data_IF_083481402514
#
_entry.id   IF_083481402514
#
_cell.length_a   1.000
_cell.length_b   1.000
_cell.length_c   1.000
_cell.angle_alpha   90.00
_cell.angle_beta   90.00
_cell.angle_gamma   90.00
#
_symmetry.space_group_name_H-M   'P 1'
#
loop_
_entity.id
_entity.type
_entity.pdbx_description
1 polymer ?
#
# COMPACT_ATOMS: atom_id res chain seq x y z
N UNK A 1 39.58 -25.96 10.36
CA UNK A 1 39.81 -24.70 10.93
C UNK A 1 38.42 -23.49 9.85
N UNK A 2 36.88 -24.43 9.87
CA UNK A 2 35.67 -23.86 9.46
C UNK A 2 35.50 -22.90 10.26
N UNK A 3 35.67 -21.31 9.36
CA UNK A 3 34.84 -20.34 9.75
C UNK A 3 33.08 -20.59 10.31
N UNK A 4 32.48 -20.52 11.37
CA UNK A 4 31.10 -20.38 11.34
C UNK A 4 30.54 -20.04 10.45
N UNK A 5 29.79 -20.25 9.79
CA UNK A 5 28.61 -19.52 9.11
C UNK A 5 27.70 -18.77 10.37
N UNK A 6 28.37 -17.81 11.06
CA UNK A 6 27.67 -17.17 12.41
C UNK A 6 26.09 -16.44 11.69
N UNK A 7 25.32 -17.14 11.86
CA UNK A 7 23.91 -16.90 11.60
C UNK A 7 23.28 -15.37 12.09
N UNK A 8 24.13 -14.65 12.99
CA UNK A 8 23.85 -13.65 13.47
C UNK A 8 24.34 -12.27 12.60
N UNK A 9 25.32 -13.03 11.47
CA UNK A 9 26.22 -11.96 10.39
C UNK A 9 25.58 -12.23 9.62
N UNK A 10 24.75 -13.18 9.03
CA UNK A 10 23.65 -13.18 8.25
C UNK A 10 22.75 -12.46 8.61
N UNK A 11 22.21 -12.60 9.16
CA UNK A 11 21.07 -12.22 10.20
C UNK A 11 21.10 -10.31 10.10
N UNK A 12 22.04 -9.98 10.23
CA UNK A 12 22.46 -8.61 10.73
C UNK A 12 23.03 -7.77 9.39
N UNK A 13 23.54 -8.77 8.32
CA UNK A 13 23.41 -8.33 7.18
C UNK A 13 21.99 -7.79 6.71
N UNK A 14 21.05 -8.92 6.70
CA UNK A 14 20.01 -9.05 6.33
C UNK A 14 18.92 -7.66 6.87
N UNK A 15 19.16 -7.54 8.27
CA UNK A 15 18.76 -6.78 8.62
C UNK A 15 18.99 -5.26 8.36
N UNK A 16 20.36 -5.14 8.29
CA UNK A 16 21.22 -3.47 7.83
C UNK A 16 20.20 -3.51 6.43
N UNK A 17 20.29 -4.19 5.68
CA UNK A 17 19.89 -4.18 4.29
C UNK A 17 18.17 -3.65 4.40
N UNK A 18 17.61 -4.41 5.35
CA UNK A 18 15.62 -3.98 5.35
C UNK A 18 15.49 -2.92 6.15
N UNK A 19 16.36 -2.63 6.78
CA UNK A 19 16.49 -1.13 7.28
C UNK A 19 16.87 -0.02 6.41
N UNK A 20 17.48 0.11 5.41
CA UNK A 20 18.18 0.51 4.59
C UNK A 20 17.28 0.85 3.30
N UNK A 21 16.57 -0.05 3.44
CA UNK A 21 15.13 0.52 2.31
C UNK A 21 14.15 0.82 2.56
N UNK A 22 13.84 1.39 4.34
CA UNK A 22 12.55 2.06 5.07
C UNK A 22 12.68 3.38 5.49
N UNK A 23 13.85 4.15 4.68
CA UNK A 23 13.66 5.95 5.06
C UNK A 23 12.56 6.60 4.50
N UNK A 24 13.07 6.31 3.10
CA UNK A 24 11.96 6.67 1.90
C UNK A 24 10.75 6.94 2.28
N UNK A 25 10.14 5.82 2.16
CA UNK A 25 8.56 5.49 2.16
C UNK A 25 8.25 6.17 3.19
N UNK A 26 8.97 6.00 4.20
CA UNK A 26 8.49 7.14 5.61
C UNK A 26 8.33 8.77 5.50
N UNK A 27 9.43 8.90 5.20
CA UNK A 27 8.94 10.39 4.91
C UNK A 27 8.08 10.73 3.37
N UNK A 28 8.09 10.21 2.66
CA UNK A 28 7.22 10.23 1.58
C UNK A 28 6.02 10.42 1.94
N UNK A 29 5.26 9.47 2.17
CA UNK A 29 3.73 8.80 3.34
C UNK A 29 3.36 10.23 4.27
N UNK A 30 4.27 10.72 4.90
CA UNK A 30 4.22 12.03 6.18
C UNK A 30 3.65 13.29 5.26
N UNK A 31 3.66 13.28 4.14
CA UNK A 31 3.07 14.23 3.87
C UNK A 31 1.49 14.34 3.20
N UNK A 32 0.59 13.20 3.43
CA UNK A 32 -0.68 12.96 3.49
C UNK A 32 -1.24 13.64 4.95
N UNK A 33 -2.51 14.27 4.27
CA UNK A 33 -3.34 14.03 5.17
C UNK A 33 -4.05 12.78 5.85
N UNK A 34 -4.46 13.12 6.90
CA UNK A 34 -5.04 12.05 7.61
C UNK A 34 -6.52 11.11 6.87
N UNK A 35 -7.23 11.76 6.15
CA UNK A 35 -7.70 11.53 5.24
C UNK A 35 -7.41 10.95 4.00
N UNK A 36 -6.33 11.39 2.98
CA UNK A 36 -5.38 10.28 2.40
C UNK A 36 -4.61 9.30 3.13
N UNK A 37 -4.24 9.20 4.03
CA UNK A 37 -3.64 8.46 5.21
C UNK A 37 -4.30 6.70 5.26
N UNK A 38 -5.73 7.58 5.69
CA UNK A 38 -7.03 6.23 5.92
C UNK A 38 -7.38 5.64 4.62
N UNK A 39 -7.25 6.77 3.47
CA UNK A 39 -7.66 5.86 1.98
C UNK A 39 -6.23 5.34 1.61
N UNK A 40 -5.25 5.23 2.14
CA UNK A 40 -4.44 4.52 0.58
C UNK A 40 -3.99 3.42 1.95
N UNK A 41 -4.37 3.47 3.33
CA UNK A 41 -4.75 1.98 4.03
C UNK A 41 -5.38 0.98 3.50
N UNK A 42 -6.97 1.70 3.73
CA UNK A 42 -7.91 0.71 2.71
C UNK A 42 -7.58 0.30 1.45
N UNK A 43 -7.08 0.95 0.83
CA UNK A 43 -6.65 0.79 -0.68
C UNK A 43 -5.37 -0.42 -0.77
N UNK A 44 -4.37 0.02 0.35
CA UNK A 44 -3.22 -1.35 0.91
C UNK A 44 -4.31 -2.64 1.13
N UNK A 45 -5.28 -2.62 1.82
CA UNK A 45 -6.32 -3.35 2.35
C UNK A 45 -7.14 -4.36 0.91
N UNK A 46 -6.87 -3.86 -0.08
CA UNK A 46 -7.63 -4.32 -1.64
C UNK A 46 -8.78 -4.13 -1.56
N UNK A 47 -9.26 -2.99 -0.94
CA UNK A 47 -10.79 -2.41 -1.28
C UNK A 47 -10.86 -1.23 -2.30
N UNK A 48 -11.91 -1.75 -2.76
CA UNK A 48 -12.33 -0.62 -4.15
C UNK A 48 -12.84 0.69 -3.47
N UNK A 49 -12.71 1.39 -4.46
CA UNK A 49 -13.33 2.64 -4.34
C UNK A 49 -14.84 2.80 -3.88
N UNK A 50 -15.82 2.43 -4.00
CA UNK A 50 -16.90 2.13 -3.35
C UNK A 50 -17.26 1.67 -2.35
N UNK A 51 -16.33 0.42 -1.73
CA UNK A 51 -16.34 0.59 -0.82
C UNK A 51 -15.68 0.63 0.56
N UNK A 52 -14.68 1.92 0.29
CA UNK A 52 -14.23 2.70 0.67
C UNK A 52 -15.06 4.12 0.89
N UNK A 53 -15.86 4.13 -0.21
CA UNK A 53 -16.75 5.50 -0.32
C UNK A 53 -18.03 4.83 1.60
N UNK A 54 -18.40 3.67 1.32
CA UNK A 54 -19.08 3.55 1.88
C UNK A 54 -18.80 3.11 3.14
N UNK A 55 -17.70 2.89 3.79
CA UNK A 55 -16.45 2.77 5.10
C UNK A 55 -16.35 4.07 5.66
N UNK A 56 -16.03 5.13 4.30
CA UNK A 56 -15.94 6.24 4.74
C UNK A 56 -16.89 7.66 4.86
N UNK A 57 -18.00 6.63 4.60
CA UNK A 57 -19.52 7.83 4.23
C UNK A 57 -19.47 8.63 3.58
N UNK A 58 -19.04 8.78 2.10
CA UNK A 58 -18.59 9.58 1.03
C UNK A 58 -19.07 9.01 -0.44
N UNK A 59 -18.92 10.05 -1.01
CA UNK A 59 -19.22 9.10 -2.52
C UNK A 59 -17.86 8.64 -3.20
N UNK A 60 -18.08 7.86 -3.80
CA UNK A 60 -16.90 7.05 -5.11
C UNK A 60 -16.44 7.95 -5.52
N UNK A 61 -16.73 8.97 -6.19
CA UNK A 61 -16.54 10.13 -6.78
C UNK A 61 -15.37 10.96 -6.47
N UNK A 62 -15.97 11.18 -4.55
CA UNK A 62 -14.72 12.24 -3.87
C UNK A 62 -13.55 11.02 -3.70
N UNK A 63 -14.04 9.91 -3.35
CA UNK A 63 -12.62 8.70 -2.92
C UNK A 63 -11.77 8.67 -4.26
N UNK A 64 -12.21 8.46 -5.51
CA UNK A 64 -11.25 9.05 -6.63
C UNK A 64 -10.32 10.68 -6.79
N UNK A 65 -11.28 11.22 -6.43
CA UNK A 65 -10.45 12.72 -6.50
C UNK A 65 -9.60 12.65 -4.88
N UNK A 66 -9.62 12.28 -3.93
CA UNK A 66 -8.78 11.90 -3.04
C UNK A 66 -7.02 10.87 -3.34
N UNK A 67 -7.84 9.57 -4.29
CA UNK A 67 -6.56 9.20 -4.54
C UNK A 67 -5.99 9.77 -5.50
N UNK A 68 -5.89 11.05 -7.26
CA UNK A 68 -5.52 11.51 -7.75
C UNK A 68 -4.97 12.35 -6.79
N UNK A 69 -5.41 13.02 -5.87
CA UNK A 69 -4.38 13.45 -4.86
C UNK A 69 -2.86 12.90 -4.51
N UNK A 70 -3.54 11.90 -3.73
CA UNK A 70 -2.43 10.78 -3.29
C UNK A 70 -1.68 10.26 -4.45
N UNK A 71 -1.67 10.11 -5.50
CA UNK A 71 -0.99 9.48 -6.75
C UNK A 71 -0.33 11.09 -6.80
N UNK A 72 -0.44 11.93 -6.94
CA UNK A 72 0.62 13.23 -6.86
C UNK A 72 1.12 13.53 -5.85
N UNK A 73 0.92 13.68 -4.87
CA UNK A 73 1.65 13.99 -3.17
C UNK A 73 2.97 12.70 -3.41
N UNK A 74 2.43 11.61 -3.40
CA UNK A 74 3.04 10.54 -3.55
C UNK A 74 4.23 10.16 -4.60
N UNK A 75 4.36 11.60 -5.95
CA UNK A 75 4.77 11.06 -7.15
C UNK A 75 4.58 9.94 -7.69
N UNK A 76 3.71 9.54 -8.22
CA UNK A 76 3.30 8.34 -8.57
C UNK A 76 2.43 8.38 -9.47
N UNK A 77 2.75 7.45 -10.82
CA UNK A 77 1.03 7.79 -11.83
C UNK A 77 1.00 6.44 -11.85
N UNK A 78 0.67 5.11 -11.00
CA UNK A 78 -0.30 3.80 -11.04
C UNK A 78 -1.26 3.87 -9.19
N UNK A 79 -1.86 3.69 -8.89
CA UNK A 79 -2.65 2.90 -7.67
C UNK A 79 -2.19 1.68 -7.16
N UNK A 80 -1.36 1.02 -8.08
CA UNK A 80 -0.53 -0.36 -7.88
C UNK A 80 0.72 0.51 -7.09
N UNK A 81 1.62 1.54 -7.75
CA UNK A 81 3.11 2.18 -7.02
C UNK A 81 2.20 2.60 -5.72
N UNK A 82 1.25 3.74 -5.96
CA UNK A 82 0.77 3.83 -4.23
C UNK A 82 0.70 2.83 -3.40
N UNK A 83 0.41 1.40 -3.53
CA UNK A 83 -0.08 0.47 -2.65
C UNK A 83 1.38 -0.03 -2.50
N UNK A 84 2.04 -0.48 -3.51
CA UNK A 84 3.41 -0.88 -3.16
C UNK A 84 4.11 0.10 -2.26
N UNK A 85 4.28 1.40 -2.31
CA UNK A 85 4.42 2.06 -0.82
C UNK A 85 3.84 2.14 -0.13
N UNK A 86 2.78 1.86 0.31
CA UNK A 86 2.55 1.92 1.38
C UNK A 86 2.23 0.68 1.95
N UNK A 87 2.56 -0.91 1.59
CA UNK A 87 3.19 -2.17 1.93
C UNK A 87 4.39 -1.63 2.81
N UNK A 88 5.43 -1.21 2.19
CA UNK A 88 6.83 -1.12 2.61
C UNK A 88 6.44 0.02 4.13
N UNK A 89 5.52 0.33 4.70
CA UNK A 89 5.74 1.32 5.72
C UNK A 89 4.77 1.10 6.39
N UNK A 90 3.85 -0.35 6.37
CA UNK A 90 3.20 -0.98 7.60
C UNK A 90 4.40 -1.22 8.40
N UNK A 91 4.28 -1.73 9.60
CA UNK A 91 4.90 -2.75 10.75
C UNK A 91 4.01 -3.58 10.53
N UNK A 92 3.73 -4.90 10.92
CA UNK A 92 2.80 -6.04 10.67
C UNK A 92 2.03 -5.89 11.80
N UNK A 93 1.17 -5.49 12.38
CA UNK A 93 0.57 -5.28 13.30
C UNK A 93 -0.91 -5.01 12.92
N UNK A 94 -1.32 -6.12 11.95
CA UNK A 94 -2.92 -5.80 11.34
C UNK A 94 -2.91 -7.39 11.14
N UNK A 95 -3.92 -7.95 11.12
CA UNK A 95 -4.07 -9.60 11.37
C UNK A 95 -4.38 -9.75 9.02
N UNK A 96 -3.71 -10.16 8.28
CA UNK A 96 -3.84 -9.96 7.08
C UNK A 96 -5.56 -11.15 6.92
N UNK A 97 -6.77 -10.13 6.90
CA UNK A 97 -7.62 -10.82 6.43
C UNK A 97 -7.40 -10.66 4.65
N UNK A 98 -6.00 -11.01 3.92
CA UNK A 98 -6.49 -10.98 2.56
C UNK A 98 -7.47 -11.78 2.07
N UNK A 99 -8.29 -11.40 1.78
CA UNK A 99 -9.68 -12.07 1.10
C UNK A 99 -9.78 -11.68 -0.73
N UNK A 100 -8.61 -12.50 -1.23
CA UNK A 100 -8.24 -12.28 -2.36
C UNK A 100 -9.92 -13.08 -3.41
N UNK A 101 -10.76 -11.51 -2.90
CA UNK A 101 -11.94 -11.93 -4.04
C UNK A 101 -10.80 -11.62 -5.53
N UNK A 102 -11.42 -12.70 -6.52
CA UNK A 102 -10.76 -12.82 -7.43
C UNK A 102 -10.86 -11.60 -8.90
N UNK A 103 -9.97 -10.92 -9.23
CA UNK A 103 -10.38 -10.09 -10.01
C UNK A 103 -10.68 -10.05 -10.98
N UNK A 104 -12.54 -10.17 -10.94
CA UNK A 104 -13.39 -10.13 -12.02
C UNK A 104 -12.76 -8.68 -12.65
N UNK A 105 -11.95 -8.83 -13.32
CA UNK A 105 -11.35 -7.84 -14.93
C UNK A 105 -12.72 -8.67 -16.12
N UNK A 106 -14.01 -8.21 -15.82
CA UNK A 106 -14.87 -7.50 -16.82
C UNK A 106 -15.03 -6.67 -17.55
N UNK A 107 -14.30 -6.06 -18.52
CA UNK A 107 -14.40 -4.93 -19.41
C UNK A 107 -15.35 -5.64 -19.89
N UNK A 108 -16.46 -4.81 -20.70
CA UNK A 108 -17.46 -4.75 -21.73
C UNK A 108 -17.82 -5.53 -22.50
N UNK A 109 -18.56 -6.77 -22.56
CA UNK A 109 -19.05 -6.75 -24.19
C UNK A 109 -20.53 -5.89 -24.21
N UNK A 110 -21.05 -5.20 -25.28
CA UNK A 110 -21.68 -4.78 -25.74
C UNK A 110 -22.72 -6.38 -26.24
N UNK A 111 -23.72 -6.04 -26.08
CA UNK A 111 -24.88 -6.66 -26.88
C UNK A 111 -26.56 -6.24 -26.26
N UNK A 112 -27.17 -5.51 -27.01
CA UNK A 112 -28.05 -5.64 -27.28
C UNK A 112 -29.15 -3.89 -26.68
#
# INVERSE_FOLDING_TARGET
>A
MVKPFILDELLARVQRLAKRSRPVARTVVAGLTRRELEILRLLACGMDHVEIARDLVITAKTVEKHIEHILLKLGVHSRAQAIALALQEEPADQPAVVNLTPLDGGRREAVN
#
